data_IF_408922977375
#
_entry.id   IF_408922977375
#
_cell.length_a   1.000
_cell.length_b   1.000
_cell.length_c   1.000
_cell.angle_alpha   90.00
_cell.angle_beta   90.00
_cell.angle_gamma   90.00
#
_symmetry.space_group_name_H-M   'P 1'
#
loop_
_entity.id
_entity.type
_entity.pdbx_description
1 polymer ?
#
# COMPACT_ATOMS: atom_id res chain seq x y z
N UNK A 1 -18.26 10.79 -26.43
CA UNK A 1 -17.66 11.66 -25.19
C UNK A 1 -16.07 12.31 -25.64
N UNK A 2 -16.21 12.81 -26.25
CA UNK A 2 -14.71 13.57 -26.94
C UNK A 2 -13.61 13.38 -25.80
N UNK A 3 -12.56 12.71 -25.75
CA UNK A 3 -11.48 12.89 -24.99
C UNK A 3 -10.47 14.06 -25.92
N UNK A 4 -10.42 14.95 -24.76
CA UNK A 4 -9.11 16.11 -24.99
C UNK A 4 -8.05 15.48 -24.59
N UNK A 5 -6.86 14.90 -25.67
CA UNK A 5 -5.76 14.86 -25.74
C UNK A 5 -4.75 16.37 -25.87
N UNK A 6 -4.92 16.95 -24.86
CA UNK A 6 -3.86 18.03 -25.57
C UNK A 6 -3.51 19.05 -23.91
N UNK A 7 -2.30 18.77 -23.43
CA UNK A 7 -1.36 19.30 -22.64
C UNK A 7 -0.14 18.53 -22.05
N UNK A 8 0.97 18.43 -23.11
CA UNK A 8 1.78 18.53 -22.75
C UNK A 8 3.07 19.17 -23.23
N UNK A 9 3.37 20.26 -21.96
CA UNK A 9 3.58 21.50 -22.41
C UNK A 9 5.24 21.30 -22.81
N UNK A 10 4.89 22.03 -23.65
CA UNK A 10 6.11 22.02 -24.60
C UNK A 10 7.36 23.61 -24.23
N UNK A 11 8.82 23.22 -23.43
CA UNK A 11 9.42 24.41 -23.58
C UNK A 11 9.16 25.16 -24.64
N UNK A 12 8.51 26.37 -24.95
CA UNK A 12 8.60 27.02 -25.61
C UNK A 12 9.91 27.93 -25.70
N UNK A 13 11.68 27.50 -26.22
CA UNK A 13 12.36 28.20 -26.51
C UNK A 13 12.20 28.38 -28.02
N UNK A 14 11.17 29.24 -28.45
CA UNK A 14 11.21 29.38 -29.33
C UNK A 14 12.51 30.32 -29.72
N UNK A 15 13.65 29.97 -30.52
CA UNK A 15 14.42 31.13 -31.09
C UNK A 15 13.69 31.52 -32.54
N UNK A 16 12.23 31.67 -33.14
CA UNK A 16 12.68 32.19 -34.02
C UNK A 16 13.17 33.05 -34.64
N UNK A 17 14.38 32.55 -35.23
CA UNK A 17 15.24 33.04 -36.48
C UNK A 17 14.62 33.11 -37.61
N UNK A 18 14.62 34.24 -38.29
CA UNK A 18 13.50 34.11 -39.38
C UNK A 18 14.36 33.61 -40.47
N UNK A 19 13.71 32.89 -40.97
CA UNK A 19 15.12 32.24 -42.23
C UNK A 19 15.88 32.78 -42.96
N UNK A 20 15.43 34.47 -43.40
CA UNK A 20 15.68 35.27 -44.12
C UNK A 20 16.88 35.90 -43.51
N UNK A 21 17.13 35.14 -42.05
CA UNK A 21 18.34 35.92 -41.51
C UNK A 21 19.79 35.14 -41.38
N UNK A 22 19.09 34.09 -41.67
CA UNK A 22 20.25 32.81 -42.06
C UNK A 22 20.98 32.78 -43.43
N UNK A 23 20.09 33.27 -44.06
CA UNK A 23 20.66 33.27 -45.67
C UNK A 23 21.38 34.60 -46.02
N UNK A 24 21.41 35.53 -45.30
CA UNK A 24 21.92 36.91 -46.26
C UNK A 24 23.76 36.75 -46.08
N UNK A 25 24.15 35.39 -45.41
CA UNK A 25 25.47 35.33 -45.88
C UNK A 25 25.75 35.04 -47.58
N UNK A 26 27.02 35.89 -48.12
CA UNK A 26 27.21 35.32 -48.93
C UNK A 26 28.10 34.02 -48.93
N UNK A 27 27.31 33.03 -49.31
CA UNK A 27 27.86 31.38 -49.18
C UNK A 27 28.32 32.02 -51.08
N UNK A 28 29.73 30.89 -51.50
CA UNK A 28 29.92 31.28 -52.81
C UNK A 28 29.61 29.77 -52.80
N UNK A 29 29.06 29.51 -54.28
CA UNK A 29 28.56 28.53 -54.98
C UNK A 29 28.91 27.26 -54.62
N UNK A 30 30.31 27.21 -54.25
CA UNK A 30 31.23 25.96 -54.11
C UNK A 30 30.57 25.61 -51.93
N UNK A 31 30.55 26.35 -51.70
CA UNK A 31 29.69 26.27 -50.00
C UNK A 31 28.59 26.06 -50.28
N UNK A 32 27.69 26.18 -50.69
CA UNK A 32 26.45 25.66 -51.48
C UNK A 32 26.48 24.52 -51.61
N UNK A 33 26.95 23.82 -52.67
CA UNK A 33 27.28 22.26 -53.17
C UNK A 33 27.74 21.63 -52.11
N UNK A 34 28.54 22.26 -50.94
CA UNK A 34 29.32 21.64 -50.40
C UNK A 34 27.83 21.02 -49.05
N UNK A 35 27.12 22.38 -49.13
CA UNK A 35 25.96 21.71 -47.69
C UNK A 35 25.09 20.85 -48.19
N UNK A 36 24.80 20.87 -49.43
CA UNK A 36 23.96 20.18 -50.37
C UNK A 36 24.32 18.54 -50.32
N UNK A 37 25.69 18.38 -50.27
CA UNK A 37 26.35 17.03 -50.23
C UNK A 37 25.82 16.76 -48.72
N UNK A 38 25.91 17.23 -47.64
CA UNK A 38 26.19 17.15 -46.31
C UNK A 38 24.77 16.97 -45.87
N UNK A 39 23.49 17.52 -46.20
CA UNK A 39 22.23 17.26 -46.19
C UNK A 39 22.25 16.05 -46.48
N UNK A 40 22.08 15.99 -48.08
CA UNK A 40 21.89 14.40 -48.70
C UNK A 40 22.76 13.09 -47.76
N UNK A 41 23.73 13.32 -47.44
CA UNK A 41 24.51 12.19 -46.99
C UNK A 41 23.85 12.18 -45.48
N UNK A 42 23.79 13.26 -44.97
CA UNK A 42 22.91 12.82 -43.27
C UNK A 42 21.10 13.55 -43.22
N UNK A 43 20.56 12.80 -44.05
CA UNK A 43 19.28 13.17 -44.53
C UNK A 43 18.92 12.24 -43.14
N UNK A 44 18.76 10.99 -43.25
CA UNK A 44 18.26 10.52 -41.70
C UNK A 44 18.65 11.03 -40.84
N UNK A 45 19.73 11.74 -39.88
CA UNK A 45 20.02 12.36 -39.12
C UNK A 45 18.94 13.87 -38.90
N UNK A 46 19.03 15.03 -40.31
CA UNK A 46 18.38 15.42 -40.00
C UNK A 46 16.54 15.31 -40.40
N UNK A 47 15.78 14.63 -40.83
CA UNK A 47 14.92 13.60 -40.05
C UNK A 47 14.55 13.58 -38.98
N UNK A 48 15.79 12.96 -38.20
CA UNK A 48 15.47 12.84 -36.77
C UNK A 48 14.92 13.99 -35.55
N UNK A 49 15.95 14.97 -36.42
CA UNK A 49 15.90 16.40 -35.49
C UNK A 49 14.91 17.06 -35.64
N UNK A 50 14.61 16.63 -37.12
CA UNK A 50 13.00 17.40 -37.75
C UNK A 50 11.93 16.79 -36.98
N UNK A 51 11.55 15.60 -35.89
CA UNK A 51 10.68 14.77 -35.65
C UNK A 51 10.32 13.79 -36.61
N UNK A 52 10.70 14.46 -37.95
CA UNK A 52 9.90 13.17 -39.21
C UNK A 52 10.77 11.59 -39.07
N UNK A 53 11.05 11.26 -38.28
CA UNK A 53 11.83 9.47 -38.11
C UNK A 53 10.30 8.87 -37.22
N UNK A 54 10.80 7.58 -37.68
CA UNK A 54 10.16 6.51 -36.67
C UNK A 54 10.10 6.92 -35.06
N UNK A 55 10.78 7.34 -34.90
CA UNK A 55 10.76 7.21 -33.25
C UNK A 55 9.83 8.76 -32.84
N UNK A 56 9.53 9.58 -34.05
CA UNK A 56 8.55 10.52 -33.38
C UNK A 56 7.46 10.24 -33.96
N UNK A 57 7.43 9.38 -34.92
CA UNK A 57 5.68 8.92 -35.17
C UNK A 57 5.08 8.14 -33.96
N UNK A 58 6.37 7.75 -33.04
CA UNK A 58 5.53 6.54 -31.92
C UNK A 58 4.97 7.32 -31.07
N UNK A 59 3.87 6.33 -30.68
CA UNK A 59 2.85 6.84 -30.20
C UNK A 59 3.36 6.01 -28.79
N UNK A 60 3.77 4.78 -28.74
CA UNK A 60 4.47 4.12 -27.75
C UNK A 60 5.74 3.85 -27.18
N UNK A 61 6.18 4.60 -27.53
CA UNK A 61 7.54 4.99 -26.45
C UNK A 61 8.58 4.00 -26.75
N UNK A 62 8.16 3.23 -27.62
CA UNK A 62 9.27 1.57 -27.84
C UNK A 62 9.86 1.79 -28.64
N UNK A 63 9.67 2.47 -30.30
CA UNK A 63 10.15 2.70 -31.26
C UNK A 63 11.52 3.21 -31.60
N UNK A 64 12.65 2.72 -31.21
CA UNK A 64 13.71 3.10 -31.03
C UNK A 64 13.70 3.38 -33.11
N UNK A 65 14.58 4.30 -33.18
CA UNK A 65 15.51 4.50 -34.63
C UNK A 65 16.81 4.47 -34.40
N UNK A 66 17.69 3.64 -35.37
CA UNK A 66 18.71 3.68 -35.46
C UNK A 66 19.61 5.04 -36.03
N UNK A 67 20.05 5.59 -34.76
CA UNK A 67 20.46 7.29 -34.48
C UNK A 67 21.77 6.72 -35.12
N UNK A 68 22.20 6.83 -36.49
CA UNK A 68 23.13 7.43 -37.00
C UNK A 68 23.70 8.78 -36.64
N UNK A 69 24.85 8.88 -35.75
CA UNK A 69 25.41 10.37 -35.41
C UNK A 69 25.91 10.90 -36.98
N UNK A 70 25.59 11.97 -36.77
CA UNK A 70 26.36 12.94 -37.90
C UNK A 70 27.13 12.75 -38.56
N UNK A 71 27.45 12.13 -40.01
CA UNK A 71 28.22 11.67 -40.56
C UNK A 71 29.35 13.02 -40.86
N UNK A 72 30.21 13.67 -40.10
CA UNK A 72 31.33 14.38 -39.80
C UNK A 72 31.76 13.98 -41.11
N UNK A 73 31.74 14.46 -42.63
CA UNK A 73 33.08 15.15 -43.25
C UNK A 73 34.18 15.23 -42.45
N UNK A 74 34.77 14.42 -41.58
CA UNK A 74 36.14 14.84 -41.55
C UNK A 74 36.75 14.99 -42.52
N UNK A 75 37.00 16.82 -42.44
CA UNK A 75 38.19 16.97 -43.41
C UNK A 75 38.92 16.53 -42.05
N UNK A 76 40.17 15.59 -42.06
CA UNK A 76 41.30 14.95 -41.98
C UNK A 76 41.71 16.31 -41.00
N UNK A 77 41.69 16.03 -39.80
CA UNK A 77 42.11 16.96 -38.73
C UNK A 77 43.66 16.80 -38.89
N UNK A 78 44.05 18.11 -39.45
CA UNK A 78 45.83 18.03 -39.61
C UNK A 78 46.28 17.95 -38.11
N UNK A 79 46.76 17.07 -37.63
CA UNK A 79 47.16 16.14 -36.58
C UNK A 79 48.19 16.48 -36.61
N UNK A 80 49.09 17.64 -36.12
CA UNK A 80 50.75 17.48 -36.30
C UNK A 80 51.66 16.40 -36.10
N UNK A 81 53.08 16.31 -36.51
CA UNK A 81 53.33 14.96 -36.68
C UNK A 81 53.66 14.70 -34.70
N UNK A 82 53.68 15.96 -34.07
CA UNK A 82 53.71 15.47 -32.39
C UNK A 82 52.48 14.73 -31.83
N UNK A 83 51.67 15.43 -32.03
CA UNK A 83 49.93 14.52 -31.98
C UNK A 83 49.92 13.42 -32.10
N UNK A 84 50.46 12.56 -33.56
CA UNK A 84 50.58 11.60 -33.08
C UNK A 84 51.51 10.95 -32.85
N UNK A 85 52.98 10.97 -32.41
CA UNK A 85 54.19 10.50 -31.71
C UNK A 85 53.77 10.53 -30.10
N UNK A 86 52.67 11.37 -29.49
CA UNK A 86 53.26 11.54 -28.58
C UNK A 86 51.49 11.76 -27.53
N UNK A 87 50.89 10.56 -27.97
CA UNK A 87 49.36 9.59 -27.27
C UNK A 87 50.00 9.46 -25.61
N UNK A 88 49.59 10.26 -24.91
CA UNK A 88 49.50 9.27 -23.58
C UNK A 88 49.08 7.96 -23.26
N UNK A 89 50.41 7.04 -22.83
CA UNK A 89 50.27 5.73 -22.61
C UNK A 89 50.19 5.67 -21.08
N UNK A 90 48.74 5.19 -21.10
CA UNK A 90 47.89 5.33 -20.09
C UNK A 90 48.92 3.81 -19.67
N UNK A 91 49.30 3.66 -18.39
CA UNK A 91 49.95 2.73 -17.49
C UNK A 91 48.90 1.92 -17.41
N UNK A 92 49.32 0.33 -17.88
CA UNK A 92 48.73 -0.99 -17.84
C UNK A 92 48.32 -1.37 -16.32
N UNK A 93 47.40 -1.00 -15.20
CA UNK A 93 47.04 -1.54 -14.57
C UNK A 93 47.21 -3.34 -14.19
N UNK A 94 48.16 -3.61 -13.23
CA UNK A 94 48.89 -5.12 -12.47
C UNK A 94 47.28 -5.50 -12.34
N UNK A 95 46.87 -6.53 -12.96
CA UNK A 95 45.71 -7.22 -12.35
C UNK A 95 45.59 -7.78 -11.62
N UNK A 96 44.73 -6.86 -10.00
CA UNK A 96 44.84 -7.29 -8.60
C UNK A 96 44.74 -9.11 -8.45
N UNK A 97 45.42 -10.07 -8.09
CA UNK A 97 45.22 -11.16 -8.03
C UNK A 97 43.96 -11.04 -6.80
N UNK A 98 43.07 -12.06 -7.89
CA UNK A 98 41.47 -12.47 -6.83
C UNK A 98 41.68 -13.09 -5.79
N UNK A 99 40.95 -12.37 -4.95
CA UNK A 99 41.20 -12.73 -3.46
C UNK A 99 39.97 -14.93 -3.43
N UNK A 100 40.82 -15.71 -3.21
CA UNK A 100 40.07 -16.69 -3.18
C UNK A 100 39.09 -17.01 -2.32
N UNK A 101 37.93 -17.93 -3.16
CA UNK A 101 36.90 -17.65 -2.52
C UNK A 101 37.56 -18.29 -1.30
N UNK A 102 36.27 -17.75 0.23
CA UNK A 102 36.36 -18.31 1.12
C UNK A 102 34.84 -19.37 1.31
N UNK A 103 35.25 -20.86 1.84
CA UNK A 103 34.20 -21.57 2.15
C UNK A 103 33.31 -20.95 2.95
N UNK A 104 32.42 -21.43 2.00
CA UNK A 104 30.92 -21.03 2.89
C UNK A 104 30.08 -22.45 3.28
N UNK A 105 30.25 -23.03 3.90
CA UNK A 105 28.96 -24.37 4.22
C UNK A 105 27.92 -23.98 4.02
N UNK A 106 26.87 -24.44 2.67
CA UNK A 106 25.89 -24.29 2.33
C UNK A 106 24.51 -25.16 3.21
N UNK A 107 25.47 -25.72 4.06
CA UNK A 107 24.51 -26.86 5.06
C UNK A 107 24.14 -26.27 5.94
N UNK A 108 22.54 -25.48 5.83
CA UNK A 108 22.45 -25.31 7.43
C UNK A 108 21.53 -26.40 7.67
N UNK A 109 21.60 -27.07 8.59
CA UNK A 109 21.16 -28.19 9.96
C UNK A 109 19.51 -27.53 10.45
N UNK A 110 18.98 -28.25 9.58
CA UNK A 110 17.55 -28.19 10.47
C UNK A 110 17.52 -28.94 11.41
N UNK A 111 17.73 -28.35 12.74
CA UNK A 111 17.36 -28.62 14.13
C UNK A 111 16.04 -28.68 14.53
N UNK A 112 15.07 -29.54 13.46
CA UNK A 112 13.29 -29.84 14.14
C UNK A 112 13.48 -31.09 14.39
N UNK A 113 13.28 -31.19 15.73
CA UNK A 113 12.89 -32.52 15.91
C UNK A 113 11.18 -32.91 15.56
N UNK A 114 11.09 -34.86 15.61
CA UNK A 114 9.85 -34.89 15.13
C UNK A 114 8.21 -34.56 16.03
N UNK A 115 8.68 -34.24 16.93
CA UNK A 115 7.50 -33.69 17.92
C UNK A 115 7.46 -32.35 17.82
N UNK A 116 7.79 -31.58 17.52
CA UNK A 116 7.85 -29.84 17.01
C UNK A 116 7.18 -29.72 15.67
N UNK A 117 7.38 -31.04 14.54
CA UNK A 117 6.82 -31.07 13.32
C UNK A 117 5.32 -31.37 13.79
N UNK A 118 5.43 -32.51 14.17
CA UNK A 118 3.88 -32.87 14.94
C UNK A 118 3.22 -32.58 15.68
N UNK A 119 3.09 -32.11 16.69
CA UNK A 119 2.13 -30.97 17.94
C UNK A 119 2.44 -29.88 17.63
N UNK A 120 1.92 -29.22 16.08
CA UNK A 120 1.68 -27.93 16.14
C UNK A 120 0.31 -27.46 16.67
N UNK A 121 0.50 -26.77 17.71
CA UNK A 121 -1.15 -26.37 17.88
C UNK A 121 -1.67 -26.16 16.76
N UNK A 122 -3.38 -27.17 16.97
CA UNK A 122 -4.56 -27.55 16.41
C UNK A 122 -4.69 -25.73 16.40
N UNK A 123 -4.63 -24.87 15.18
CA UNK A 123 -5.58 -23.45 15.38
C UNK A 123 -6.88 -23.95 15.64
N UNK A 124 -7.46 -23.50 16.89
CA UNK A 124 -8.74 -23.00 17.02
C UNK A 124 -9.30 -22.13 16.68
N UNK A 125 -10.01 -22.60 15.20
CA UNK A 125 -10.93 -22.34 14.27
C UNK A 125 -11.88 -21.53 15.03
N UNK A 126 -11.59 -20.09 15.14
CA UNK A 126 -12.83 -19.46 15.74
C UNK A 126 -14.39 -19.77 15.22
N UNK A 127 -15.33 -20.28 16.31
CA UNK A 127 -16.69 -20.36 15.84
C UNK A 127 -16.78 -18.97 15.43
N UNK A 128 -17.11 -18.96 14.15
CA UNK A 128 -17.10 -17.73 13.35
C UNK A 128 -19.05 -18.12 13.03
N UNK A 129 -19.47 -17.28 14.35
CA UNK A 129 -21.44 -17.19 14.14
C UNK A 129 -21.37 -16.29 12.63
N UNK A 130 -22.19 -16.77 11.84
CA UNK A 130 -22.40 -17.12 10.34
C UNK A 130 -23.28 -15.52 10.65
N UNK A 131 -22.89 -14.58 10.67
CA UNK A 131 -22.98 -13.19 10.86
C UNK A 131 -23.54 -13.04 9.38
N UNK A 132 -24.47 -12.85 8.24
CA UNK A 132 -24.20 -11.97 6.77
C UNK A 132 -23.99 -10.95 6.76
N UNK A 133 -23.00 -11.26 5.54
CA UNK A 133 -22.37 -9.90 5.23
C UNK A 133 -23.02 -8.72 5.29
N UNK A 134 -23.59 -8.01 6.26
CA UNK A 134 -24.41 -6.50 5.14
C UNK A 134 -23.03 -5.79 4.87
N UNK A 135 -23.66 -5.37 3.69
CA UNK A 135 -22.34 -4.27 2.62
C UNK A 135 -22.88 -3.32 3.50
N UNK A 136 -21.89 -2.88 4.22
CA UNK A 136 -22.02 -0.92 4.63
C UNK A 136 -20.86 -0.74 3.52
N UNK A 137 -22.31 0.15 3.07
CA UNK A 137 -22.19 1.27 1.92
C UNK A 137 -21.44 2.68 2.59
N UNK A 138 -19.60 1.89 3.24
CA UNK A 138 -19.07 3.22 3.56
C UNK A 138 -18.93 4.37 2.79
N UNK A 139 -19.64 5.29 2.32
CA UNK A 139 -19.32 6.43 1.59
C UNK A 139 -18.22 7.13 1.80
N UNK A 140 -16.67 7.11 1.14
CA UNK A 140 -15.78 7.48 1.55
C UNK A 140 -15.91 9.36 1.48
N UNK A 141 -16.49 10.01 2.39
CA UNK A 141 -16.50 11.32 3.11
C UNK A 141 -15.13 12.05 3.17
N UNK A 142 -14.84 12.73 1.78
CA UNK A 142 -13.57 13.22 1.52
C UNK A 142 -13.32 14.77 2.40
N UNK A 143 -13.58 14.76 3.67
CA UNK A 143 -13.49 16.31 4.28
C UNK A 143 -12.50 16.06 5.65
N UNK A 144 -11.40 15.32 4.70
CA UNK A 144 -10.23 15.47 5.36
C UNK A 144 -9.34 16.67 4.72
N UNK A 145 -8.80 17.90 5.65
CA UNK A 145 -8.18 18.83 4.88
C UNK A 145 -6.92 18.46 4.97
N UNK A 146 -5.75 18.67 4.01
CA UNK A 146 -4.88 18.35 3.82
C UNK A 146 -3.92 18.66 4.89
N UNK A 147 -4.24 19.11 5.96
CA UNK A 147 -3.29 19.53 7.03
C UNK A 147 -3.56 18.45 7.90
N UNK A 148 -4.89 17.81 7.95
CA UNK A 148 -5.31 16.48 9.07
C UNK A 148 -4.51 15.16 8.43
N UNK A 149 -4.33 15.13 7.17
CA UNK A 149 -3.83 14.26 6.10
C UNK A 149 -2.08 14.05 6.82
N UNK A 150 -1.47 15.02 6.41
CA UNK A 150 0.14 15.23 7.18
C UNK A 150 0.37 15.26 7.97
N UNK A 151 -0.62 16.37 9.19
CA UNK A 151 -0.46 16.13 10.55
C UNK A 151 -1.09 14.92 11.45
N UNK A 152 -1.08 13.98 10.81
CA UNK A 152 -1.49 12.79 11.54
C UNK A 152 -0.92 12.53 12.67
N UNK A 153 -1.36 12.06 14.39
CA UNK A 153 0.28 12.24 14.82
C UNK A 153 0.90 10.93 14.65
N UNK A 154 1.94 11.19 14.49
CA UNK A 154 2.78 10.17 14.46
C UNK A 154 2.18 9.27 15.63
N UNK A 155 2.33 7.98 15.96
CA UNK A 155 2.47 6.46 16.90
C UNK A 155 3.57 7.33 17.52
N UNK A 156 2.78 7.73 18.93
CA UNK A 156 4.41 8.00 19.70
C UNK A 156 5.20 6.38 20.00
N UNK A 157 6.32 6.53 19.63
CA UNK A 157 7.41 5.34 19.68
C UNK A 157 7.37 4.97 21.17
N UNK A 158 7.05 4.02 21.25
CA UNK A 158 6.47 3.27 21.97
C UNK A 158 7.88 3.65 23.25
N UNK A 159 7.98 4.24 24.42
CA UNK A 159 8.93 4.98 24.77
C UNK A 159 9.76 3.65 25.53
N UNK A 160 10.73 3.12 25.02
CA UNK A 160 11.69 2.50 25.95
C UNK A 160 11.98 2.52 27.05
N UNK A 161 11.29 1.91 27.84
CA UNK A 161 11.28 1.90 29.34
C UNK A 161 12.36 1.36 29.30
N UNK A 162 14.12 2.37 29.44
CA UNK A 162 14.91 2.17 30.37
C UNK A 162 14.49 1.68 31.66
N UNK A 163 14.65 0.09 31.91
CA UNK A 163 14.36 -0.28 33.54
C UNK A 163 16.06 -0.10 33.78
N UNK A 164 16.10 1.22 34.92
CA UNK A 164 16.90 1.23 35.72
C UNK A 164 17.35 -0.47 36.14
N UNK A 165 19.02 -0.97 35.91
CA UNK A 165 19.18 -2.01 36.45
C UNK A 165 19.05 -1.50 38.39
N UNK A 166 18.16 -2.34 38.73
CA UNK A 166 17.76 -2.39 40.00
C UNK A 166 18.51 -3.90 40.87
N UNK A 167 19.95 -3.16 40.97
CA UNK A 167 20.95 -3.68 41.88
C UNK A 167 20.17 -3.29 43.54
N UNK A 168 19.89 -4.06 43.97
CA UNK A 168 19.28 -3.85 45.60
C UNK A 168 20.44 -3.83 46.21
N UNK A 169 20.70 -2.54 46.51
CA UNK A 169 22.32 -2.01 47.47
C UNK A 169 22.05 -2.28 48.38
N UNK A 170 20.95 -2.88 49.12
CA UNK A 170 20.33 -3.33 50.67
C UNK A 170 19.85 -4.54 50.85
N UNK A 171 20.29 -5.61 51.13
CA UNK A 171 19.64 -7.01 51.78
C UNK A 171 18.82 -7.03 52.37
N UNK A 172 17.62 -7.26 51.47
CA UNK A 172 16.23 -7.28 52.37
C UNK A 172 16.20 -8.54 53.32
N UNK A 173 17.01 -9.42 53.36
CA UNK A 173 16.91 -10.51 54.01
C UNK A 173 17.99 -10.75 55.04
N UNK A 174 18.31 -9.80 55.59
CA UNK A 174 18.92 -8.99 57.03
C UNK A 174 17.72 -9.46 57.97
N UNK A 175 17.08 -10.61 58.73
CA UNK A 175 16.37 -10.64 59.76
C UNK A 175 16.69 -10.60 60.92
N UNK A 176 16.37 -8.90 61.59
CA UNK A 176 16.61 -8.63 62.93
C UNK A 176 15.80 -9.25 63.84
N UNK A 177 17.10 -10.59 64.58
CA UNK A 177 16.77 -11.58 65.46
C UNK A 177 16.80 -10.92 66.61
N UNK A 178 16.76 -9.70 66.72
CA UNK A 178 16.18 -9.23 68.41
C UNK A 178 14.71 -8.75 68.66
N UNK A 179 14.42 -10.07 69.92
CA UNK A 179 13.45 -9.89 70.37
C UNK A 179 13.88 -9.82 72.08
N UNK A 180 12.87 -8.81 72.57
CA UNK A 180 13.39 -7.79 73.96
C UNK A 180 12.65 -9.27 74.79
N UNK A 181 13.21 -9.14 75.83
CA UNK A 181 12.88 -10.16 77.20
C UNK A 181 11.35 -10.26 76.97
N UNK A 182 11.22 -8.93 77.28
CA UNK A 182 9.77 -8.75 77.95
C UNK A 182 8.82 -9.25 76.50
N UNK A 183 8.79 -9.22 75.35
CA UNK A 183 7.86 -10.02 74.61
C UNK A 183 7.92 -11.17 75.20
N UNK A 184 9.02 -11.62 74.92
CA UNK A 184 8.69 -13.08 75.33
C UNK A 184 8.24 -14.15 76.60
N UNK A 185 8.14 -12.70 77.67
CA UNK A 185 7.59 -13.08 79.09
C UNK A 185 5.95 -12.80 79.18
N UNK A 186 5.63 -11.67 78.25
CA UNK A 186 4.10 -10.57 78.46
C UNK A 186 3.41 -10.78 77.77
N UNK A 187 3.63 -11.67 76.47
CA UNK A 187 2.28 -12.21 75.21
C UNK A 187 1.30 -12.74 76.20
N UNK A 188 0.29 -11.42 76.27
CA UNK A 188 -1.22 -11.68 77.26
C UNK A 188 -1.56 -12.92 76.52
N UNK A 189 -2.57 -14.33 77.43
CA UNK A 189 -3.09 -15.04 76.90
C UNK A 189 -4.58 -14.30 76.36
N UNK A 190 -5.28 -15.44 75.22
CA UNK A 190 -6.47 -14.73 75.05
C UNK A 190 -7.73 -14.97 75.58
N UNK A 191 -8.55 -13.87 76.25
CA UNK A 191 -9.87 -13.94 76.75
C UNK A 191 -10.70 -14.67 76.41
N UNK A 192 -11.14 -15.82 76.64
CA UNK A 192 -11.90 -16.43 75.78
C UNK A 192 -13.64 -16.09 76.45
N UNK A 193 -14.99 -15.00 75.88
CA UNK A 193 -15.96 -14.66 76.20
C UNK A 193 -16.95 -15.64 75.74
N UNK A 194 -17.22 -16.20 76.53
CA UNK A 194 -18.48 -17.66 77.22
C UNK A 194 -19.70 -16.48 76.23
N UNK A 195 -20.26 -17.77 75.18
CA UNK A 195 -21.84 -17.00 74.44
C UNK A 195 -22.77 -17.39 74.84
N UNK A 196 -23.03 -17.56 76.28
CA UNK A 196 -23.92 -17.51 76.99
C UNK A 196 -25.10 -16.37 77.32
N UNK A 197 -25.40 -15.31 76.07
CA UNK A 197 -26.48 -14.62 76.61
C UNK A 197 -27.13 -14.04 75.43
N UNK A 198 -27.85 -14.70 74.88
CA UNK A 198 -28.78 -14.83 74.02
C UNK A 198 -30.64 -14.51 74.17
N UNK A 199 -31.03 -13.95 75.07
CA UNK A 199 -32.48 -13.40 75.31
C UNK A 199 -33.27 -13.66 73.57
N UNK A 200 -33.63 -14.66 73.42
CA UNK A 200 -34.00 -14.90 71.78
C UNK A 200 -34.47 -15.88 71.49
N UNK A 201 -34.85 -17.10 72.57
CA UNK A 201 -35.52 -18.64 71.48
C UNK A 201 -36.74 -18.87 72.21
N UNK A 202 -37.53 -18.77 71.12
CA UNK A 202 -38.71 -19.03 71.97
C UNK A 202 -40.34 -18.12 71.82
N UNK A 203 -40.67 -17.27 71.01
CA UNK A 203 -41.83 -17.12 71.01
C UNK A 203 -42.95 -17.06 69.68
N UNK A 204 -43.50 -18.28 69.58
CA UNK A 204 -44.11 -18.90 68.50
C UNK A 204 -45.78 -18.25 68.50
N UNK A 205 -45.92 -16.92 69.10
CA UNK A 205 -46.99 -16.35 69.34
C UNK A 205 -46.71 -15.56 68.08
N UNK A 206 -47.68 -15.47 66.84
CA UNK A 206 -48.09 -14.49 65.47
C UNK A 206 -48.58 -12.90 66.40
N UNK A 207 -48.49 -12.04 65.79
CA UNK A 207 -49.05 -10.79 65.88
C UNK A 207 -50.09 -10.92 66.10
N UNK A 208 -50.38 -10.08 67.45
CA UNK A 208 -51.80 -10.57 68.35
C UNK A 208 -52.74 -9.16 67.91
N UNK A 209 -52.40 -8.66 66.59
CA UNK A 209 -53.26 -7.22 66.14
C UNK A 209 -53.77 -7.85 64.72
N UNK A 210 -53.04 -8.67 63.90
CA UNK A 210 -53.81 -9.56 62.75
C UNK A 210 -53.54 -10.29 62.34
N UNK A 211 -54.87 -11.13 62.58
CA UNK A 211 -54.98 -12.96 62.20
C UNK A 211 -54.95 -13.22 60.80
N UNK A 212 -54.28 -12.68 59.99
CA UNK A 212 -54.31 -13.33 58.93
C UNK A 212 -55.29 -13.58 57.87
N UNK A 213 -55.79 -11.90 57.57
CA UNK A 213 -56.44 -11.55 56.70
C UNK A 213 -55.79 -11.57 55.28
N UNK A 214 -56.64 -12.75 54.33
CA UNK A 214 -55.77 -12.19 52.73
C UNK A 214 -56.26 -10.60 52.31
N UNK A 215 -55.05 -10.54 51.82
CA UNK A 215 -55.08 -8.90 51.14
C UNK A 215 -56.14 -9.21 49.90
N UNK A 216 -57.59 -8.71 49.71
CA UNK A 216 -58.53 -8.45 48.54
C UNK A 216 -58.00 -7.15 47.69
N UNK A 217 -56.76 -6.47 47.74
CA UNK A 217 -56.40 -5.50 46.98
C UNK A 217 -56.07 -6.26 45.61
N UNK A 218 -56.74 -5.71 44.17
CA UNK A 218 -56.34 -5.53 43.31
C UNK A 218 -56.25 -4.29 42.37
N UNK A 219 -55.16 -3.99 41.70
CA UNK A 219 -55.01 -2.55 40.98
C UNK A 219 -55.52 -2.50 40.12
N UNK A 220 -55.61 -0.96 40.01
CA UNK A 220 -56.48 -0.50 38.28
C UNK A 220 -55.64 -0.91 37.19
N UNK A 221 -54.74 -1.21 37.82
CA UNK A 221 -53.68 -1.62 36.12
C UNK A 221 -54.06 -3.08 35.86
N UNK A 222 -53.84 -4.13 36.74
CA UNK A 222 -53.92 -5.35 36.78
C UNK A 222 -55.13 -5.77 36.45
N UNK A 223 -56.39 -5.09 36.55
CA UNK A 223 -57.65 -5.48 36.07
C UNK A 223 -57.77 -4.86 34.22
N UNK A 224 -57.34 -3.58 34.49
CA UNK A 224 -57.13 -3.13 32.79
C UNK A 224 -56.29 -3.87 31.63
N UNK A 225 -55.20 -4.21 32.42
CA UNK A 225 -54.14 -4.89 30.74
C UNK A 225 -54.03 -6.47 31.21
N UNK A 226 -55.37 -6.71 31.32
CA UNK A 226 -55.21 -8.50 30.80
C UNK A 226 -54.91 -8.88 29.36
N UNK A 227 -54.05 -9.76 28.87
CA UNK A 227 -53.12 -10.37 28.23
C UNK A 227 -54.44 -10.93 26.66
N UNK A 228 -54.72 -10.16 25.92
CA UNK A 228 -55.93 -10.41 24.88
C UNK A 228 -55.52 -11.24 23.77
N UNK A 229 -56.23 -12.21 23.21
CA UNK A 229 -55.60 -13.20 21.81
C UNK A 229 -55.98 -12.19 20.98
N UNK A 230 -54.94 -11.44 19.88
CA UNK A 230 -55.43 -11.04 18.63
C UNK A 230 -55.45 -12.20 17.74
N UNK A 231 -56.85 -11.58 16.85
CA UNK A 231 -57.29 -12.26 16.12
C UNK A 231 -56.11 -12.35 14.84
N UNK A 232 -55.63 -13.38 14.32
CA UNK A 232 -54.87 -13.58 13.08
C UNK A 232 -55.39 -13.41 12.14
N UNK A 233 -55.18 -12.56 11.04
CA UNK A 233 -55.48 -11.81 10.38
C UNK A 233 -54.79 -12.27 9.29
N UNK A 234 -55.37 -13.65 8.13
CA UNK A 234 -53.94 -13.77 6.96
C UNK A 234 -53.92 -12.80 5.68
N UNK A 235 -52.82 -12.85 5.29
CA UNK A 235 -52.36 -11.96 4.94
C UNK A 235 -53.03 -13.33 3.29
N UNK A 236 -53.68 -11.85 2.44
CA UNK A 236 -53.53 -12.32 0.86
C UNK A 236 -52.94 -12.21 0.25
N UNK A 237 -52.00 -13.45 -0.48
CA UNK A 237 -51.34 -13.39 -1.10
C UNK A 237 -51.64 -13.23 -2.39
N UNK A 238 -51.24 -11.97 -3.06
CA UNK A 238 -51.48 -11.22 -4.52
C UNK A 238 -49.98 -11.56 -4.92
N UNK A 239 -49.76 -12.11 -5.58
CA UNK A 239 -48.92 -12.86 -6.40
C UNK A 239 -48.45 -12.24 -7.76
N UNK A 240 -48.12 -10.61 -7.45
CA UNK A 240 -46.96 -9.79 -8.47
C UNK A 240 -45.82 -10.87 -8.68
N UNK A 241 -45.64 -11.04 -10.04
CA UNK A 241 -44.45 -10.74 -10.45
C UNK A 241 -43.59 -9.86 -10.77
N UNK A 242 -42.75 -9.54 -9.81
CA UNK A 242 -42.15 -8.49 -9.79
C UNK A 242 -40.92 -8.43 -10.89
N UNK A 243 -41.05 -7.14 -12.19
CA UNK A 243 -40.04 -7.16 -12.94
C UNK A 243 -38.89 -6.35 -11.95
N UNK A 244 -37.75 -6.85 -12.11
CA UNK A 244 -36.77 -5.53 -11.63
C UNK A 244 -36.04 -4.91 -12.22
N UNK A 245 -36.87 -3.75 -11.77
CA UNK A 245 -36.29 -2.48 -12.46
C UNK A 245 -35.68 -2.14 -11.92
N UNK A 246 -33.70 -2.19 -12.34
CA UNK A 246 -32.97 -1.33 -11.51
C UNK A 246 -33.22 0.12 -11.16
N UNK A 247 -32.80 -0.07 -9.71
CA UNK A 247 -33.17 1.21 -9.02
C UNK A 247 -32.39 2.11 -9.30
N UNK A 248 -31.27 1.84 -9.79
CA UNK A 248 -29.99 3.33 -11.01
C UNK A 248 -30.07 2.70 -11.82
N UNK A 249 -29.46 4.00 -13.10
CA UNK A 249 -28.55 3.35 -14.50
C UNK A 249 -27.09 2.63 -14.07
N UNK A 250 -27.13 1.55 -14.46
CA UNK A 250 -25.66 1.05 -14.28
C UNK A 250 -25.22 0.43 -12.82
N UNK A 251 -26.64 -0.26 -12.05
CA UNK A 251 -26.66 -1.09 -11.17
C UNK A 251 -26.02 -2.49 -11.05
N UNK A 252 -26.44 -2.53 -12.55
CA UNK A 252 -25.12 -4.20 -13.07
C UNK A 252 -23.94 -3.60 -13.53
N UNK A 253 -23.63 -2.75 -14.20
CA UNK A 253 -22.01 -2.71 -14.44
C UNK A 253 -21.00 -2.53 -13.30
N UNK A 254 -20.27 -3.56 -13.26
CA UNK A 254 -18.88 -3.56 -11.99
C UNK A 254 -18.08 -3.08 -12.33
N UNK A 255 -17.33 -2.26 -11.88
CA UNK A 255 -16.44 -1.45 -12.06
C UNK A 255 -15.24 -2.01 -13.42
N UNK A 256 -15.51 -3.19 -12.85
CA UNK A 256 -14.37 -4.16 -14.07
C UNK A 256 -14.63 -4.75 -15.16
N UNK A 257 -16.06 -4.41 -15.18
CA UNK A 257 -16.83 -4.22 -16.89
C UNK A 257 -16.41 -2.95 -17.20
N UNK A 258 -16.58 -1.85 -16.88
CA UNK A 258 -16.12 -0.35 -17.10
C UNK A 258 -14.49 -0.29 -16.79
N UNK A 259 -13.50 -1.08 -16.31
CA UNK A 259 -12.26 -0.62 -16.52
C UNK A 259 -11.41 -1.69 -17.51
N UNK A 260 -12.27 -2.81 -17.80
CA UNK A 260 -11.70 -3.82 -18.56
C UNK A 260 -12.65 -4.02 -20.14
N UNK A 261 -12.92 -3.07 -20.50
CA UNK A 261 -13.71 -2.96 -21.48
C UNK A 261 -12.48 -3.20 -22.50
N UNK A 262 -12.96 -3.74 -23.76
CA UNK A 262 -12.14 -4.58 -25.02
C UNK A 262 -10.90 -2.65 -25.60
N UNK A 263 -10.08 -2.84 -24.93
CA UNK A 263 -9.08 -1.40 -25.77
C UNK A 263 -8.82 -2.12 -26.83
N UNK A 264 -8.94 -1.76 -28.28
CA UNK A 264 -8.54 -1.61 -29.19
C UNK A 264 -7.17 -1.33 -28.91
N UNK A 265 -6.30 -2.06 -29.34
CA UNK A 265 -5.07 -1.99 -29.22
C UNK A 265 -4.31 -1.33 -30.77
N UNK A 266 -4.18 0.17 -30.36
CA UNK A 266 -4.29 1.59 -31.15
C UNK A 266 -2.44 1.02 -31.43
N UNK A 267 -2.71 0.38 -32.96
CA UNK A 267 -1.47 -0.09 -33.39
C UNK A 267 -0.68 1.38 -33.84
N UNK A 268 0.80 1.60 -33.46
CA UNK A 268 1.78 2.32 -33.72
C UNK A 268 2.13 2.48 -34.72
N UNK A 269 1.96 3.77 -35.40
CA UNK A 269 2.05 4.06 -36.81
C UNK A 269 3.42 3.63 -37.18
N UNK A 270 4.47 3.67 -36.47
CA UNK A 270 5.79 3.70 -36.34
C UNK A 270 6.22 1.94 -36.66
N UNK A 271 5.49 0.89 -36.01
CA UNK A 271 5.82 -0.38 -35.85
C UNK A 271 4.69 -0.55 -37.43
N UNK A 272 3.61 -0.06 -38.03
CA UNK A 272 3.66 -0.32 -39.37
C UNK A 272 4.55 -0.28 -40.54
N UNK A 273 4.98 0.80 -40.46
CA UNK A 273 6.61 1.33 -41.22
C UNK A 273 8.01 0.40 -40.98
N UNK A 274 7.96 0.24 -39.92
CA UNK A 274 9.17 -0.80 -39.32
C UNK A 274 8.83 -2.24 -40.33
N UNK A 275 7.55 -2.70 -40.04
CA UNK A 275 6.86 -3.75 -40.62
C UNK A 275 6.88 -4.30 -41.83
N UNK A 276 6.52 -3.12 -42.82
CA UNK A 276 6.67 -2.67 -44.48
C UNK A 276 8.50 -2.78 -44.47
N UNK A 277 9.14 -2.04 -44.15
CA UNK A 277 10.74 -2.31 -44.39
C UNK A 277 11.24 -4.12 -44.26
N UNK A 278 10.73 -4.39 -42.35
CA UNK A 278 11.71 -5.79 -43.05
C UNK A 278 10.72 -7.12 -43.75
N UNK A 279 9.45 -6.14 -44.28
CA UNK A 279 9.35 -7.37 -45.66
C UNK A 279 9.77 -7.07 -46.86
N UNK A 280 9.73 -5.58 -46.84
CA UNK A 280 10.38 -5.43 -48.56
C UNK A 280 11.56 -6.39 -48.92
N UNK A 281 12.62 -5.98 -47.55
CA UNK A 281 14.07 -6.38 -46.95
C UNK A 281 14.21 -8.28 -47.42
N UNK A 282 12.50 -8.72 -47.51
CA UNK A 282 12.88 -10.25 -47.82
C UNK A 282 12.28 -11.08 -48.84
N UNK A 283 11.34 -10.00 -50.17
CA UNK A 283 11.61 -10.19 -51.37
C UNK A 283 12.48 -9.97 -51.98
N UNK A 284 13.92 -9.56 -51.73
CA UNK A 284 14.61 -9.45 -52.72
C UNK A 284 15.85 -10.49 -52.81
N UNK A 285 15.71 -12.08 -52.34
CA UNK A 285 16.17 -12.96 -52.84
C UNK A 285 15.12 -13.83 -53.23
#
# INVERSE_FOLDING_TARGET
>A
MNFNISNRLRPQTAYTMSQNELMSGKFTQNDQQQINKLLEKNATYFNHVIDQCVCGLCICGGCKCGLERLKEQQGIPLKSQYQQDFVEKQPSRIKSISQLPTYKDDYTMKFETTQRLDFKDPKQRPQTSYKPEQPRFVQPFHAGSTYQLTHTKMPENEKVNIIPQNHPTVMKDLQFIGSSEYKRNYSGTPINREKNLIFGAHSSFGNPINPGLPFFGSTTSSRAFRPFKAKKTRPTKTNTQIQSVPTFDGQFSTITKLDFGDKSLQICPAKAILNSKKHSNRSGF
#
